data_IF_647691575367
#
_entry.id   IF_647691575367
#
_cell.length_a   1.000
_cell.length_b   1.000
_cell.length_c   1.000
_cell.angle_alpha   90.00
_cell.angle_beta   90.00
_cell.angle_gamma   90.00
#
_symmetry.space_group_name_H-M   'P 1'
#
loop_
_entity.id
_entity.type
_entity.pdbx_description
1 polymer ?
#
# COMPACT_ATOMS: atom_id res chain seq x y z
N UNK A 1 -20.01 0.84 8.20
CA UNK A 1 -20.54 0.59 6.95
C UNK A 1 -20.66 -0.78 6.71
N UNK A 2 -22.18 -0.92 6.21
CA UNK A 2 -22.12 -2.51 5.66
C UNK A 2 -20.80 -2.82 4.61
N UNK A 3 -20.48 -3.78 5.43
CA UNK A 3 -19.71 -4.54 4.53
C UNK A 3 -20.50 -5.22 3.01
N UNK A 4 -19.90 -4.67 1.60
CA UNK A 4 -20.57 -5.20 0.67
C UNK A 4 -19.90 -7.00 0.34
N UNK A 5 -21.31 -7.32 0.56
CA UNK A 5 -21.26 -9.24 0.31
C UNK A 5 -20.98 -9.45 -1.07
N UNK A 6 -20.29 -8.95 -1.94
CA UNK A 6 -20.04 -8.78 -3.54
C UNK A 6 -18.48 -9.00 -3.44
N UNK A 7 -17.82 -8.59 -2.08
CA UNK A 7 -16.00 -8.79 -1.55
C UNK A 7 -15.95 -9.91 -0.96
N UNK A 8 -16.58 -11.01 -0.79
CA UNK A 8 -16.94 -12.25 -0.52
C UNK A 8 -16.71 -13.26 -1.34
N UNK A 9 -15.50 -13.79 -1.11
CA UNK A 9 -14.79 -15.51 -2.30
C UNK A 9 -15.86 -16.21 -2.01
N UNK A 10 -16.80 -16.99 -2.63
CA UNK A 10 -17.54 -18.14 -2.65
C UNK A 10 -17.58 -19.29 -1.79
N UNK A 11 -16.21 -19.40 -1.74
CA UNK A 11 -15.52 -20.48 -0.86
C UNK A 11 -15.42 -19.78 0.42
N UNK A 12 -14.75 -18.94 0.64
CA UNK A 12 -14.92 -18.57 2.46
C UNK A 12 -16.23 -17.98 2.71
N UNK A 13 -16.94 -18.23 1.90
CA UNK A 13 -18.66 -17.79 2.56
C UNK A 13 -19.38 -18.77 3.08
N UNK A 14 -18.65 -20.17 2.69
CA UNK A 14 -18.97 -21.36 3.13
C UNK A 14 -18.29 -21.74 4.64
N UNK A 15 -17.66 -20.82 5.24
CA UNK A 15 -16.71 -20.81 6.39
C UNK A 15 -17.44 -19.54 7.65
N UNK A 16 -18.51 -18.73 7.02
CA UNK A 16 -18.72 -17.74 7.77
C UNK A 16 -20.21 -18.20 8.24
N UNK A 17 -20.97 -17.94 8.98
CA UNK A 17 -22.12 -17.86 9.54
C UNK A 17 -22.61 -16.33 10.01
N UNK A 18 -24.31 -15.98 10.51
CA UNK A 18 -24.27 -15.13 10.89
C UNK A 18 -23.99 -14.10 12.13
N UNK A 19 -22.76 -14.39 12.58
CA UNK A 19 -21.78 -14.12 14.02
C UNK A 19 -20.93 -13.82 13.26
N UNK A 20 -20.38 -13.74 11.96
CA UNK A 20 -18.50 -13.28 11.87
C UNK A 20 -18.77 -12.45 11.40
N UNK A 21 -18.00 -11.82 12.26
CA UNK A 21 -17.64 -10.42 11.89
C UNK A 21 -16.81 -10.11 10.42
N UNK A 22 -17.12 -9.26 9.82
CA UNK A 22 -17.00 -8.71 8.37
C UNK A 22 -15.75 -7.05 8.72
N UNK A 23 -14.31 -7.15 8.48
CA UNK A 23 -14.05 -6.01 9.06
C UNK A 23 -13.25 -5.61 7.39
N UNK A 24 -12.99 -3.90 7.47
CA UNK A 24 -11.58 -3.61 6.48
C UNK A 24 -10.30 -4.16 7.70
N UNK A 25 -9.08 -4.86 6.60
CA UNK A 25 -8.04 -5.58 6.45
C UNK A 25 -7.32 -4.72 7.46
N UNK A 26 -6.65 -3.13 7.17
CA UNK A 26 -5.60 -2.90 7.65
C UNK A 26 -6.39 -1.72 8.99
N UNK A 27 -7.59 -1.87 8.94
CA UNK A 27 -8.05 -0.92 9.89
C UNK A 27 -8.60 -1.97 11.25
N UNK A 28 -8.21 -3.44 11.35
CA UNK A 28 -8.57 -4.20 12.25
C UNK A 28 -7.52 -4.24 13.14
N UNK A 29 -7.34 -4.79 14.53
CA UNK A 29 -5.91 -4.99 15.22
C UNK A 29 -5.42 -6.45 15.05
N UNK A 30 -6.16 -7.32 15.03
CA UNK A 30 -6.24 -9.01 14.70
C UNK A 30 -5.42 -8.49 13.48
N UNK A 31 -6.18 -8.23 12.19
CA UNK A 31 -5.67 -9.06 10.79
C UNK A 31 -4.14 -7.40 10.92
N UNK A 32 -4.01 -6.32 11.36
CA UNK A 32 -2.84 -5.29 11.67
C UNK A 32 -1.57 -6.39 12.16
N UNK A 33 -1.74 -6.68 13.23
CA UNK A 33 -1.18 -8.17 13.84
C UNK A 33 -0.82 -8.98 12.68
N UNK A 34 -1.66 -9.54 11.99
CA UNK A 34 -1.07 -10.87 11.11
C UNK A 34 0.01 -9.95 9.82
N UNK A 35 -0.89 -8.69 9.13
CA UNK A 35 0.25 -8.23 8.92
C UNK A 35 1.45 -8.12 8.99
N UNK A 36 1.77 -7.66 10.22
CA UNK A 36 2.96 -7.40 10.59
C UNK A 36 3.74 -8.55 10.66
N UNK A 37 3.39 -9.58 11.70
CA UNK A 37 3.89 -10.62 11.39
C UNK A 37 4.48 -11.42 9.74
N UNK A 38 3.72 -10.99 8.86
CA UNK A 38 4.29 -11.93 7.53
C UNK A 38 5.14 -10.52 6.65
N UNK A 39 4.85 -9.47 6.94
CA UNK A 39 5.62 -8.09 6.18
C UNK A 39 7.16 -7.93 6.86
N UNK A 40 7.15 -8.42 7.71
CA UNK A 40 8.82 -8.06 7.95
C UNK A 40 9.83 -9.48 7.93
N UNK A 41 9.32 -10.52 7.94
CA UNK A 41 9.64 -11.77 7.99
C UNK A 41 10.53 -12.26 6.48
N UNK A 42 10.31 -12.07 5.52
CA UNK A 42 11.24 -11.97 4.02
C UNK A 42 12.46 -11.64 3.20
N UNK A 43 13.43 -12.23 3.04
CA UNK A 43 14.09 -10.94 2.17
C UNK A 43 13.65 -10.65 0.73
N UNK A 44 12.42 -11.33 0.26
CA UNK A 44 11.65 -10.59 -0.80
C UNK A 44 11.48 -9.07 -0.23
N UNK A 45 11.05 -9.14 0.58
CA UNK A 45 11.07 -7.67 1.15
C UNK A 45 11.39 -6.78 1.55
N UNK A 46 12.78 -7.10 1.25
CA UNK A 46 13.68 -6.04 1.18
C UNK A 46 14.28 -5.62 0.12
N UNK A 47 14.03 -6.18 -1.37
CA UNK A 47 13.93 -5.05 -2.22
C UNK A 47 13.55 -3.79 -2.47
N UNK A 48 11.97 -3.44 -2.11
CA UNK A 48 11.94 -2.13 -2.59
C UNK A 48 12.66 -1.33 -1.35
N UNK A 49 13.08 -1.50 -0.26
CA UNK A 49 13.90 -0.92 0.45
C UNK A 49 15.01 -0.57 0.13
N UNK A 50 16.34 -1.73 -0.70
CA UNK A 50 17.18 -1.54 -1.31
C UNK A 50 17.22 -0.45 -2.45
N UNK A 51 15.66 -0.59 -3.02
CA UNK A 51 15.81 0.56 -3.87
C UNK A 51 15.70 2.03 -4.12
N UNK A 52 14.67 1.98 -2.33
CA UNK A 52 14.34 3.43 -2.14
C UNK A 52 15.86 4.33 -1.85
N UNK A 53 17.05 3.22 -0.03
CA UNK A 53 18.15 3.75 -0.25
C UNK A 53 19.03 4.28 -1.33
N UNK A 54 19.19 3.46 -2.52
CA UNK A 54 20.10 3.79 -3.65
C UNK A 54 19.67 4.63 -4.56
N UNK A 55 17.81 5.48 -4.33
CA UNK A 55 17.65 6.72 -5.33
C UNK A 55 16.95 7.62 -4.65
N UNK A 56 17.88 7.82 -3.00
CA UNK A 56 17.43 9.13 -2.35
C UNK A 56 18.15 9.72 -1.86
N UNK A 57 18.51 10.90 -1.73
CA UNK A 57 19.38 11.22 -0.80
C UNK A 57 19.03 11.64 0.11
N UNK A 58 19.96 11.15 1.58
CA UNK A 58 19.21 11.09 2.83
C UNK A 58 19.16 12.35 3.64
N UNK A 59 20.09 13.69 2.48
CA UNK A 59 19.78 14.69 3.53
C UNK A 59 18.55 15.41 2.86
N UNK A 60 18.14 15.05 1.98
CA UNK A 60 16.38 15.40 1.17
C UNK A 60 15.43 15.20 2.12
N UNK A 61 14.38 15.88 2.04
CA UNK A 61 12.89 15.17 2.51
C UNK A 61 12.01 14.30 2.04
N UNK A 62 12.20 12.86 2.60
CA UNK A 62 11.29 11.81 1.91
C UNK A 62 9.55 11.77 2.56
N UNK A 63 9.05 11.32 1.89
CA UNK A 63 7.37 11.42 2.38
C UNK A 63 7.23 10.15 1.65
N UNK A 64 7.17 9.40 2.68
CA UNK A 64 5.96 7.66 2.50
C UNK A 64 4.72 7.78 3.29
N UNK A 65 4.07 7.45 1.73
CA UNK A 65 2.77 7.53 1.20
C UNK A 65 2.60 5.65 2.05
N UNK A 66 0.94 5.50 2.60
CA UNK A 66 0.73 4.41 3.12
C UNK A 66 2.02 3.67 3.88
N UNK A 67 2.37 4.43 5.15
CA UNK A 67 3.39 3.82 5.70
C UNK A 67 3.12 2.66 6.50
N UNK A 68 1.93 2.10 7.17
CA UNK A 68 0.92 1.08 7.27
C UNK A 68 1.78 0.97 8.67
N UNK A 69 2.65 -0.53 8.88
CA UNK A 69 3.38 -1.02 10.07
C UNK A 69 4.67 -0.35 10.70
N UNK A 70 5.22 0.82 9.12
CA UNK A 70 6.29 1.16 9.46
C UNK A 70 7.94 0.62 9.04
N UNK A 71 7.39 -0.66 8.12
CA UNK A 71 8.27 -1.33 7.57
C UNK A 71 9.68 -0.59 6.86
N UNK A 72 9.05 0.22 6.15
CA UNK A 72 10.26 0.73 5.02
C UNK A 72 11.25 2.22 6.02
N UNK A 73 9.66 2.84 6.64
CA UNK A 73 10.16 3.82 6.68
C UNK A 73 11.17 3.97 8.17
N UNK A 74 10.75 3.21 9.24
CA UNK A 74 11.91 2.48 9.87
C UNK A 74 13.41 2.62 9.45
N UNK A 75 13.38 1.21 8.46
CA UNK A 75 14.55 1.19 7.74
C UNK A 75 15.07 2.71 7.34
N UNK A 76 14.58 2.94 7.05
CA UNK A 76 15.47 4.59 6.49
C UNK A 76 16.10 5.58 7.76
N UNK A 77 14.96 5.61 8.49
CA UNK A 77 15.45 6.43 9.51
C UNK A 77 16.27 5.60 10.94
N UNK A 78 16.96 4.19 10.90
CA UNK A 78 18.05 4.09 11.29
C UNK A 78 19.41 3.95 10.62
N UNK A 79 19.04 3.86 9.50
CA UNK A 79 20.14 4.94 8.65
C UNK A 79 20.45 6.60 8.20
N UNK A 80 19.38 7.26 9.13
CA UNK A 80 19.53 8.67 9.08
C UNK A 80 18.47 9.61 8.14
N UNK A 81 18.09 8.73 7.42
CA UNK A 81 17.37 9.38 6.03
C UNK A 81 16.27 10.48 6.68
N UNK A 82 16.25 11.73 6.22
CA UNK A 82 15.45 12.68 6.75
C UNK A 82 13.66 12.28 6.07
N UNK A 83 13.04 11.17 6.88
CA UNK A 83 11.58 10.64 6.27
C UNK A 83 10.39 10.97 6.82
N UNK A 84 9.51 11.19 6.67
CA UNK A 84 8.27 11.21 7.16
C UNK A 84 7.27 10.27 6.34
N UNK A 85 6.34 9.84 7.48
CA UNK A 85 5.26 9.03 6.92
C UNK A 85 3.72 9.40 7.09
N UNK A 86 3.06 9.41 5.96
CA UNK A 86 1.40 9.53 6.06
C UNK A 86 0.91 7.81 6.06
N UNK A 87 0.16 7.73 7.18
CA UNK A 87 -0.99 6.20 7.44
C UNK A 87 -2.05 6.68 8.16
N UNK A 88 -3.51 6.26 7.23
CA UNK A 88 -4.56 6.66 8.09
C UNK A 88 -4.45 5.63 9.48
N UNK A 89 -4.38 4.52 9.08
CA UNK A 89 -5.40 3.51 10.00
C UNK A 89 -4.70 3.79 11.28
N UNK A 90 -4.74 3.89 12.65
CA UNK A 90 -4.20 3.60 13.87
C UNK A 90 -3.59 2.53 14.32
N UNK A 91 -4.50 0.99 13.87
CA UNK A 91 -3.70 0.01 13.92
C UNK A 91 -2.86 -0.72 13.56
N UNK A 92 -2.50 0.04 12.46
CA UNK A 92 -1.59 -0.17 11.05
C UNK A 92 -0.35 0.71 11.82
N UNK A 93 0.03 1.96 12.45
CA UNK A 93 0.42 3.12 13.51
C UNK A 93 0.76 2.08 14.21
N UNK A 94 0.03 1.42 14.83
CA UNK A 94 0.34 1.07 16.66
C UNK A 94 0.83 -0.29 16.61
N UNK A 95 1.40 -0.99 15.19
CA UNK A 95 2.25 -2.27 14.95
C UNK A 95 3.43 -1.73 14.84
N UNK A 96 4.24 -0.18 14.79
CA UNK A 96 5.08 0.08 14.22
C UNK A 96 5.92 0.84 16.21
N UNK A 97 7.04 0.28 16.28
CA UNK A 97 7.93 0.60 17.54
C UNK A 97 7.73 2.33 17.43
N UNK A 98 7.19 1.99 18.72
CA UNK A 98 6.99 3.63 19.69
C UNK A 98 7.79 4.62 18.93
N UNK A 99 9.36 4.28 19.09
CA UNK A 99 9.90 5.62 18.60
C UNK A 99 10.28 6.12 17.10
N UNK A 100 9.58 5.46 16.50
CA UNK A 100 9.40 5.69 15.30
C UNK A 100 7.94 6.78 14.47
N UNK A 101 6.54 6.24 15.74
CA UNK A 101 5.28 6.93 15.61
C UNK A 101 5.22 8.63 15.61
N UNK A 102 6.31 9.08 16.03
CA UNK A 102 6.05 10.31 16.12
C UNK A 102 7.12 11.17 14.40
N UNK A 103 6.88 10.00 13.68
CA UNK A 103 7.47 10.37 11.95
C UNK A 103 6.03 10.42 11.28
N UNK A 104 5.21 9.88 11.47
CA UNK A 104 3.73 9.50 11.18
C UNK A 104 2.95 10.75 10.70
N UNK A 105 2.21 11.18 9.75
CA UNK A 105 1.24 11.75 9.90
C UNK A 105 -0.24 10.85 9.88
N UNK A 106 -1.30 11.14 11.04
CA UNK A 106 -2.35 10.30 11.36
C UNK A 106 -3.03 10.32 10.29
N UNK A 107 -3.80 10.56 8.53
CA UNK A 107 -4.09 11.27 7.95
C UNK A 107 -4.06 10.09 6.60
N UNK A 108 -5.93 10.44 6.21
CA UNK A 108 -6.08 9.94 4.59
C UNK A 108 -4.96 10.70 3.58
N UNK A 109 -4.28 10.19 3.06
CA UNK A 109 -3.56 11.09 1.72
C UNK A 109 -3.76 11.94 0.76
N UNK A 110 -5.09 12.19 1.03
CA UNK A 110 -6.03 12.75 0.20
C UNK A 110 -6.36 14.08 0.71
N UNK A 111 -6.01 13.90 2.06
CA UNK A 111 -6.84 15.15 3.00
C UNK A 111 -5.73 16.20 2.44
N UNK A 112 -5.16 16.80 1.18
CA UNK A 112 -3.99 17.76 0.39
C UNK A 112 -4.39 19.15 1.83
N UNK A 113 -5.49 19.59 1.86
CA UNK A 113 -5.43 20.70 2.84
C UNK A 113 -5.09 20.76 4.31
N UNK A 114 -4.65 19.49 4.77
CA UNK A 114 -4.25 19.20 6.16
C UNK A 114 -2.71 19.16 5.63
N UNK A 115 -2.43 17.86 4.22
CA UNK A 115 -0.97 17.70 4.01
C UNK A 115 -0.57 19.11 3.75
N UNK A 116 -0.69 19.93 2.98
CA UNK A 116 -0.28 20.54 1.54
C UNK A 116 1.54 21.31 2.55
N UNK A 117 1.53 21.51 3.58
CA UNK A 117 2.87 22.05 3.70
C UNK A 117 3.95 20.58 3.74
N UNK A 118 3.38 19.35 4.08
CA UNK A 118 4.27 18.07 4.14
C UNK A 118 4.26 17.65 2.69
N UNK A 119 3.40 18.14 1.53
CA UNK A 119 3.82 17.84 0.31
C UNK A 119 4.26 18.69 -0.57
N UNK A 120 4.23 19.78 0.10
CA UNK A 120 5.23 21.01 -0.93
C UNK A 120 6.91 21.14 -0.74
N UNK A 121 6.86 20.38 0.59
CA UNK A 121 8.14 20.04 1.02
C UNK A 121 8.82 19.13 0.99
N UNK A 122 8.70 17.98 0.21
CA UNK A 122 8.80 16.91 -0.47
C UNK A 122 10.10 16.67 -1.24
N UNK A 123 11.24 16.16 -1.41
CA UNK A 123 11.97 16.33 -2.15
C UNK A 123 11.59 14.88 -2.90
N UNK A 124 11.29 13.70 -2.23
CA UNK A 124 11.00 12.70 -2.64
C UNK A 124 9.64 11.86 -2.13
N UNK A 125 8.44 11.39 -2.91
CA UNK A 125 7.23 10.85 -2.28
C UNK A 125 7.62 9.41 -3.22
N UNK A 126 7.50 8.36 -1.80
CA UNK A 126 7.54 6.77 -2.50
C UNK A 126 6.22 6.53 -1.85
N UNK A 127 5.70 5.16 -2.54
CA UNK A 127 4.26 4.55 -2.01
C UNK A 127 4.85 3.27 -2.33
N UNK A 128 5.51 2.71 -1.15
CA UNK A 128 6.38 1.18 -0.84
C UNK A 128 5.10 -0.07 -0.63
N UNK A 129 5.68 -1.11 -0.99
CA UNK A 129 4.80 -2.37 -0.43
C UNK A 129 3.65 -2.88 -1.43
N UNK A 130 3.85 -2.76 -3.01
CA UNK A 130 2.77 -2.04 -3.54
C UNK A 130 1.30 -1.38 -2.98
N UNK A 131 1.80 -0.63 -2.17
CA UNK A 131 0.43 -0.04 -1.84
C UNK A 131 -0.40 0.80 -2.99
N UNK A 132 0.36 1.03 -3.82
CA UNK A 132 -0.54 1.97 -4.92
C UNK A 132 -1.04 1.17 -5.46
N UNK A 133 -1.27 -0.02 -5.50
CA UNK A 133 -2.53 -1.02 -5.88
C UNK A 133 -3.93 -0.76 -4.72
N UNK A 134 -3.69 -0.14 -3.98
CA UNK A 134 -4.66 0.45 -2.65
C UNK A 134 -5.39 1.31 -3.69
N UNK A 135 -4.91 2.40 -4.32
CA UNK A 135 -5.83 3.39 -5.11
C UNK A 135 -6.19 2.77 -6.86
N UNK A 136 -7.07 3.84 -6.96
CA UNK A 136 -7.81 3.56 -8.66
C UNK A 136 -6.85 4.77 -9.47
N UNK A 137 -6.71 4.38 -10.86
CA UNK A 137 -5.86 5.21 -11.97
C UNK A 137 -6.53 6.11 -11.56
N UNK A 138 -7.61 6.75 -11.65
CA UNK A 138 -8.12 8.50 -11.19
C UNK A 138 -7.95 8.83 -10.27
N UNK A 139 -7.62 8.07 -8.87
CA UNK A 139 -7.35 8.77 -7.27
C UNK A 139 -5.94 8.79 -7.62
N UNK A 140 -4.82 7.65 -8.36
CA UNK A 140 -3.37 8.13 -8.98
C UNK A 140 -3.44 9.53 -9.86
N UNK A 141 -4.23 9.27 -10.36
CA UNK A 141 -3.90 10.56 -11.39
C UNK A 141 -3.97 12.12 -10.55
N UNK A 142 -5.07 12.22 -9.74
CA UNK A 142 -5.81 13.25 -9.20
C UNK A 142 -4.72 13.45 -7.91
N UNK A 143 -3.99 12.17 -7.59
CA UNK A 143 -2.74 12.65 -6.23
C UNK A 143 -1.45 13.27 -6.63
N UNK A 144 -1.38 12.43 -8.12
CA UNK A 144 -0.12 13.08 -8.92
C UNK A 144 -0.67 14.65 -9.26
N UNK A 145 -1.64 15.14 -9.66
CA UNK A 145 -2.06 16.77 -10.67
C UNK A 145 -2.29 17.42 -8.80
N UNK A 146 -2.55 17.00 -7.60
CA UNK A 146 -2.45 17.40 -6.83
C UNK A 146 -1.16 17.93 -5.87
N UNK A 147 0.16 17.01 -6.02
CA UNK A 147 1.05 16.81 -5.98
C UNK A 147 1.83 18.39 -6.79
N UNK A 148 1.26 18.11 -7.99
CA UNK A 148 2.24 19.39 -8.96
C UNK A 148 1.71 20.94 -8.85
N UNK A 149 0.64 20.93 -8.31
CA UNK A 149 -0.51 21.98 -7.87
C UNK A 149 0.65 22.76 -6.45
N UNK A 150 0.98 21.71 -5.80
CA UNK A 150 1.74 21.92 -4.25
C UNK A 150 2.86 21.58 -4.35
N UNK A 151 3.68 21.03 -5.13
CA UNK A 151 5.42 21.20 -5.39
C UNK A 151 5.60 21.34 -6.39
N UNK A 152 6.56 22.04 -6.60
CA UNK A 152 7.66 22.29 -7.60
C UNK A 152 8.81 21.58 -8.41
N UNK A 153 8.90 20.60 -7.39
CA UNK A 153 9.42 19.59 -7.81
C UNK A 153 9.88 18.57 -7.10
N UNK A 154 9.83 17.58 -7.64
CA UNK A 154 9.79 16.01 -6.98
C UNK A 154 10.13 14.70 -7.81
N UNK A 155 10.50 14.03 -6.50
CA UNK A 155 10.56 12.71 -7.39
C UNK A 155 9.67 11.60 -6.58
N UNK A 156 8.66 11.22 -8.16
CA UNK A 156 7.92 9.73 -7.53
C UNK A 156 8.18 8.90 -7.39
N UNK A 157 8.52 7.50 -6.49
CA UNK A 157 8.66 6.37 -6.79
C UNK A 157 7.74 5.19 -6.10
N UNK A 158 7.45 4.44 -6.37
CA UNK A 158 6.35 3.33 -6.64
C UNK A 158 6.99 1.72 -6.73
N UNK A 159 6.74 0.43 -6.19
CA UNK A 159 6.35 -0.17 -6.66
C UNK A 159 5.26 -0.86 -6.74
N UNK A 160 5.11 -1.86 -7.79
CA UNK A 160 3.76 -2.61 -8.06
C UNK A 160 3.98 -3.98 -8.58
N UNK A 161 3.13 -4.79 -8.54
CA UNK A 161 3.12 -6.27 -9.17
C UNK A 161 2.20 -6.40 -9.75
N UNK A 162 2.59 -7.36 -11.00
CA UNK A 162 0.64 -7.50 -11.80
C UNK A 162 0.18 -9.04 -10.67
N UNK A 163 -0.85 -8.46 -9.51
CA UNK A 163 -1.38 -8.64 -8.38
C UNK A 163 -2.77 -9.80 -8.89
N UNK A 164 -2.82 -9.69 -10.68
CA UNK A 164 -3.46 -11.18 -11.34
C UNK A 164 -2.36 -12.40 -10.72
N UNK A 165 -1.36 -12.36 -10.74
CA UNK A 165 -0.63 -13.42 -10.12
C UNK A 165 -0.47 -13.88 -8.85
N UNK A 166 -1.16 -13.12 -8.29
CA UNK A 166 -1.62 -13.65 -6.60
C UNK A 166 -3.34 -14.37 -6.73
N UNK A 167 -3.50 -14.61 -7.29
CA UNK A 167 -4.87 -14.97 -7.35
C UNK A 167 -4.91 -16.20 -6.86
N UNK A 168 -5.50 -16.80 -6.16
CA UNK A 168 -5.32 -18.68 -5.87
C UNK A 168 -7.48 -19.10 -5.97
N UNK A 169 -7.31 -20.03 -6.89
CA UNK A 169 -8.43 -20.85 -6.80
C UNK A 169 -9.22 -21.69 -5.28
N UNK A 170 -8.12 -21.68 -4.51
CA UNK A 170 -8.67 -22.49 -3.46
C UNK A 170 -8.10 -21.34 -2.13
N UNK A 171 -8.73 -20.80 -0.97
CA UNK A 171 -8.41 -20.72 -0.21
C UNK A 171 -6.49 -21.57 0.95
N UNK A 172 -6.06 -20.95 0.84
CA UNK A 172 -4.61 -21.45 1.38
C UNK A 172 -4.62 -21.32 2.92
N UNK A 173 -4.61 -22.15 3.68
CA UNK A 173 -4.53 -22.56 5.09
C UNK A 173 -3.21 -22.29 5.74
N UNK A 174 -3.23 -21.31 6.66
CA UNK A 174 -1.82 -20.72 7.31
C UNK A 174 -2.26 -20.97 8.55
N UNK A 175 -0.97 -21.24 9.97
CA UNK A 175 -1.17 -21.30 10.90
C UNK A 175 -0.08 -20.55 11.67
N UNK A 176 -0.22 -19.52 12.42
CA UNK A 176 0.85 -18.93 13.42
C UNK A 176 0.41 -18.89 14.75
N UNK A 177 1.20 -17.88 15.55
CA UNK A 177 1.05 -17.55 16.89
C UNK A 177 -0.38 -17.33 17.34
N UNK A 178 -1.17 -16.32 16.18
CA UNK A 178 -1.93 -15.93 16.57
C UNK A 178 -3.94 -16.62 16.18
N UNK A 179 -3.07 -17.72 15.20
CA UNK A 179 -4.70 -19.00 15.21
C UNK A 179 -3.82 -19.55 13.89
N UNK A 180 -5.44 -19.49 13.94
CA UNK A 180 -5.30 -20.59 11.98
C UNK A 180 -6.71 -19.29 10.96
N UNK A 181 -5.59 -18.79 9.84
CA UNK A 181 -6.00 -18.37 8.72
C UNK A 181 -5.92 -18.73 7.54
N UNK A 182 -7.60 -18.20 6.90
CA UNK A 182 -7.83 -19.00 5.40
C UNK A 182 -7.52 -17.71 4.84
N UNK A 183 -6.88 -17.74 3.75
CA UNK A 183 -6.65 -16.58 2.44
C UNK A 183 -6.76 -16.88 1.16
N UNK A 184 -7.89 -15.99 0.67
CA UNK A 184 -8.14 -16.14 -0.63
C UNK A 184 -7.82 -14.76 -1.47
N UNK A 185 -7.77 -14.81 -2.11
CA UNK A 185 -6.95 -13.69 -3.40
C UNK A 185 -8.40 -14.28 -4.56
N UNK A 186 -9.24 -12.93 -5.23
CA UNK A 186 -10.03 -13.67 -6.22
C UNK A 186 -10.35 -12.35 -6.86
N UNK A 187 -10.73 -12.50 -8.40
CA UNK A 187 -10.83 -11.33 -9.22
C UNK A 187 -12.77 -10.94 -8.70
N UNK A 188 -12.88 -9.83 -8.94
CA UNK A 188 -14.17 -9.51 -9.06
C UNK A 188 -14.39 -8.40 -10.26
N UNK A 189 -15.22 -7.67 -11.04
CA UNK A 189 -16.27 -6.90 -11.57
C UNK A 189 -16.45 -5.67 -11.12
N UNK A 190 -16.36 -4.91 -10.74
CA UNK A 190 -17.70 -4.11 -10.41
C UNK A 190 -17.32 -2.50 -11.47
N UNK A 191 -18.84 -2.26 -11.64
CA UNK A 191 -18.67 -0.85 -12.65
C UNK A 191 -17.76 -1.10 -13.84
N UNK A 192 -17.48 -1.90 -14.19
CA UNK A 192 -16.51 -2.12 -15.79
C UNK A 192 -15.04 -1.89 -14.91
N UNK A 193 -14.74 -1.79 -13.95
CA UNK A 193 -13.64 -1.87 -12.96
C UNK A 193 -13.35 -3.24 -12.62
N UNK A 194 -12.28 -3.75 -12.88
CA UNK A 194 -11.82 -5.22 -12.03
C UNK A 194 -11.03 -4.63 -11.15
N UNK A 195 -11.06 -5.28 -9.99
CA UNK A 195 -10.66 -5.11 -8.72
C UNK A 195 -10.51 -6.89 -8.10
N UNK A 196 -8.86 -7.29 -7.34
CA UNK A 196 -8.64 -7.97 -6.68
C UNK A 196 -9.20 -7.62 -5.08
N UNK A 197 -9.94 -9.06 -4.63
CA UNK A 197 -10.23 -8.86 -3.24
C UNK A 197 -9.20 -10.21 -2.36
N UNK A 198 -8.65 -9.17 -1.57
CA UNK A 198 -8.43 -10.05 -0.23
C UNK A 198 -8.86 -10.33 0.61
N UNK A 199 -9.22 -11.45 0.81
CA UNK A 199 -9.79 -12.21 1.76
C UNK A 199 -8.98 -13.09 2.68
N UNK A 200 -9.23 -12.53 4.29
CA UNK A 200 -8.60 -13.38 5.38
C UNK A 200 -9.55 -13.77 6.16
N UNK A 201 -9.97 -14.67 6.33
CA UNK A 201 -11.06 -15.88 7.61
C UNK A 201 -9.69 -16.31 8.61
N UNK A 202 -10.13 -15.71 10.19
CA UNK A 202 -9.81 -15.94 11.18
C UNK A 202 -10.41 -16.82 11.87
N UNK A 203 -9.90 -18.57 12.21
CA UNK A 203 -11.12 -19.13 12.72
C UNK A 203 -11.32 -18.84 14.05
N UNK A 204 -10.29 -18.57 14.90
CA UNK A 204 -11.22 -18.73 16.13
C UNK A 204 -11.36 -17.57 16.60
N UNK A 205 -11.43 -16.53 16.26
CA UNK A 205 -12.10 -15.07 16.11
C UNK A 205 -13.51 -15.32 15.61
N UNK A 206 -13.34 -15.75 14.36
CA UNK A 206 -14.78 -15.82 13.51
C UNK A 206 -15.23 -14.26 12.87
N UNK A 207 -13.97 -13.57 12.39
CA UNK A 207 -13.43 -13.11 11.58
C UNK A 207 -13.18 -12.97 10.57
N UNK A 208 -13.83 -12.19 9.16
CA UNK A 208 -13.27 -12.09 7.90
C UNK A 208 -12.80 -10.93 7.67
N UNK A 209 -11.79 -10.65 7.49
CA UNK A 209 -11.34 -8.87 7.18
C UNK A 209 -10.84 -9.02 5.39
N UNK A 210 -11.32 -8.11 4.80
CA UNK A 210 -10.79 -7.74 3.30
C UNK A 210 -10.32 -6.47 3.03
N UNK A 211 -9.63 -6.23 2.05
CA UNK A 211 -8.94 -5.39 1.18
C UNK A 211 -9.46 -5.31 -0.27
N UNK A 212 -9.26 -4.36 -1.30
CA UNK A 212 -9.60 -4.12 -2.20
C UNK A 212 -8.30 -3.79 -3.06
N UNK A 213 -7.80 -4.15 -3.97
CA UNK A 213 -6.56 -4.01 -5.33
C UNK A 213 -6.83 -4.03 -6.54
N UNK A 214 -6.50 -2.39 -6.97
CA UNK A 214 -6.45 -2.34 -8.05
C UNK A 214 -5.61 -2.92 -9.01
N UNK A 215 -5.97 -4.06 -10.28
CA UNK A 215 -5.40 -4.19 -11.13
C UNK A 215 -4.36 -3.45 -12.16
N UNK A 216 -3.48 -2.61 -11.91
CA UNK A 216 -2.56 -1.83 -12.92
C UNK A 216 -1.85 -2.54 -13.56
N UNK A 217 -1.19 -1.79 -14.85
CA UNK A 217 -0.26 -2.39 -15.87
C UNK A 217 0.89 -1.36 -15.97
N UNK A 218 2.15 -1.53 -16.17
CA UNK A 218 3.16 -0.90 -16.30
C UNK A 218 2.82 0.45 -17.36
N UNK A 219 1.95 0.18 -18.77
CA UNK A 219 1.72 0.90 -19.37
C UNK A 219 0.36 2.05 -19.01
N UNK A 220 -0.47 1.97 -17.99
CA UNK A 220 -1.15 2.27 -17.31
C UNK A 220 -0.47 3.61 -16.98
N UNK A 221 0.45 3.59 -15.89
CA UNK A 221 1.39 4.01 -15.23
C UNK A 221 2.40 4.88 -15.89
N UNK A 222 3.24 4.77 -16.67
CA UNK A 222 3.62 5.61 -18.10
C UNK A 222 2.64 6.59 -18.84
N UNK A 223 1.07 6.19 -18.86
CA UNK A 223 0.48 6.93 -19.54
C UNK A 223 0.15 8.28 -18.68
N UNK A 224 -0.36 7.67 -17.14
CA UNK A 224 -0.67 8.62 -15.67
C UNK A 224 0.76 9.32 -15.98
N UNK A 225 1.50 9.07 -15.77
CA UNK A 225 2.93 9.90 -15.38
C UNK A 225 3.13 11.04 -16.98
N UNK A 226 3.18 10.53 -17.85
CA UNK A 226 3.16 11.52 -18.87
C UNK A 226 2.07 12.11 -18.84
N UNK A 227 1.21 11.81 -19.11
CA UNK A 227 -0.18 12.75 -18.89
C UNK A 227 0.15 13.74 -18.08
N UNK A 228 0.67 14.14 -17.24
CA UNK A 228 0.43 14.68 -15.95
C UNK A 228 2.04 15.76 -15.94
N UNK A 229 2.79 15.04 -17.09
CA UNK A 229 3.90 16.30 -17.15
C UNK A 229 5.09 15.05 -16.52
N UNK A 230 5.21 14.13 -16.21
CA UNK A 230 6.47 13.47 -15.17
C UNK A 230 7.16 12.92 -16.32
N UNK A 231 8.42 12.88 -16.20
CA UNK A 231 9.56 11.77 -16.79
C UNK A 231 8.79 10.98 -16.35
N UNK A 232 9.64 9.87 -16.99
CA UNK A 232 8.87 8.14 -16.30
C UNK A 232 10.10 7.24 -16.72
N UNK A 233 10.53 7.05 -15.92
CA UNK A 233 11.12 5.51 -16.35
C UNK A 233 10.93 4.03 -15.38
N UNK A 234 10.83 2.76 -15.69
CA UNK A 234 11.06 1.62 -14.97
C UNK A 234 12.33 1.16 -14.38
N UNK A 235 12.77 1.45 -13.80
CA UNK A 235 14.27 0.72 -13.05
C UNK A 235 14.16 -0.84 -12.40
N UNK A 236 13.00 -1.15 -12.05
CA UNK A 236 13.26 -2.84 -12.35
C UNK A 236 12.19 -3.67 -12.46
N UNK A 237 12.22 -4.21 -13.27
CA UNK A 237 11.29 -5.13 -14.03
C UNK A 237 11.80 -6.90 -13.93
N UNK A 238 11.38 -7.51 -12.92
CA UNK A 238 11.84 -8.61 -12.76
C UNK A 238 10.22 -9.55 -12.09
N UNK A 239 10.32 -10.56 -13.07
CA UNK A 239 9.12 -11.56 -12.79
C UNK A 239 7.58 -10.85 -12.05
N UNK A 240 7.14 -9.53 -13.20
CA UNK A 240 5.72 -9.13 -12.57
C UNK A 240 5.99 -8.22 -11.97
N UNK A 241 7.14 -8.31 -11.33
CA UNK A 241 7.19 -6.93 -9.86
C UNK A 241 8.15 -5.64 -10.66
N UNK A 242 7.27 -4.54 -10.48
CA UNK A 242 7.83 -3.34 -11.02
C UNK A 242 8.51 -1.92 -10.13
N UNK A 243 9.54 -1.48 -10.29
CA UNK A 243 9.71 -0.50 -10.05
C UNK A 243 9.95 0.88 -10.83
N UNK A 244 9.31 2.18 -10.05
CA UNK A 244 8.69 2.87 -11.00
C UNK A 244 9.39 4.18 -10.65
N UNK A 245 10.17 5.38 -11.21
CA UNK A 245 10.95 6.44 -10.73
C UNK A 245 9.90 7.34 -12.19
N UNK A 246 9.60 8.35 -11.41
CA UNK A 246 8.93 9.96 -11.93
C UNK A 246 9.38 10.53 -11.71
N UNK A 247 9.70 12.15 -12.58
CA UNK A 247 10.42 12.97 -12.29
C UNK A 247 9.48 14.23 -12.62
N UNK A 248 9.16 15.27 -11.62
CA UNK A 248 8.70 16.39 -12.16
C UNK A 248 9.50 17.39 -11.40
N UNK A 249 9.58 18.74 -12.42
CA UNK A 249 10.30 19.69 -12.47
C UNK A 249 9.43 20.42 -13.32
N UNK A 250 9.11 21.42 -12.34
CA UNK A 250 7.73 22.77 -13.22
C UNK A 250 8.94 23.39 -13.84
N UNK A 251 7.90 24.33 -14.30
CA UNK A 251 8.28 25.39 -15.26
C UNK A 251 8.27 26.50 -14.73
#
# INVERSE_FOLDING_TARGET
MMCNINYLSNQLKKKINNNTQIVQLYSDELFSKYYDNISGKGKSLQRDIIFYKNNINPNKLTLEIASGNGRVISSLLDENFNVKGIEKEATMIEQMEYKYRSHIYQNDVFEFDKLNKIYSQADYIIIPATSISLFSAQDIELFIQNLINLNKSFVLMFDFIDIESLINEKPKKEKNELGTFYIQNFKVKQNDIEVIVYNIFHKESNKLGYSVKFSHNKELFMNIMKNCGLSCEIKINNNNYYMIKGEFNGK
#
